data_IF_793870297512
#
_entry.id   IF_793870297512
#
_cell.length_a   1.000
_cell.length_b   1.000
_cell.length_c   1.000
_cell.angle_alpha   90.00
_cell.angle_beta   90.00
_cell.angle_gamma   90.00
#
_symmetry.space_group_name_H-M   'P 1'
#
loop_
_entity.id
_entity.type
_entity.pdbx_description
1 polymer ?
#
# COMPACT_ATOMS: atom_id res chain seq x y z
N UNK A 1 -19.60 -10.08 -14.43
CA UNK A 1 -19.33 -10.52 -13.16
C UNK A 1 -18.49 -9.34 -12.67
N UNK A 2 -18.61 -8.63 -11.30
CA UNK A 2 -18.23 -7.80 -10.79
C UNK A 2 -16.70 -8.17 -10.13
N UNK A 3 -15.66 -7.27 -10.61
CA UNK A 3 -14.02 -7.15 -9.95
C UNK A 3 -14.09 -6.52 -8.82
N UNK A 4 -13.54 -7.44 -8.21
CA UNK A 4 -13.27 -6.06 -6.59
C UNK A 4 -11.57 -6.18 -6.78
N UNK A 5 -11.88 -4.86 -6.88
CA UNK A 5 -10.30 -4.19 -6.65
C UNK A 5 -9.83 -4.04 -4.70
N UNK A 6 -8.72 -4.64 -5.38
CA UNK A 6 -7.84 -4.27 -3.75
C UNK A 6 -6.68 -3.47 -3.77
N UNK A 7 -6.37 -2.27 -2.96
CA UNK A 7 -5.87 -1.58 -2.86
C UNK A 7 -4.64 -1.55 -1.75
N UNK A 8 -3.72 -2.59 -2.16
CA UNK A 8 -2.66 -3.43 -1.10
C UNK A 8 -1.44 -2.50 -1.15
N UNK A 9 -1.38 -2.06 0.38
CA UNK A 9 -0.48 -1.27 1.02
C UNK A 9 0.71 -1.72 1.84
N UNK A 10 1.92 -1.29 1.25
CA UNK A 10 2.65 -2.45 2.24
C UNK A 10 4.13 -1.63 2.03
N UNK A 11 5.02 -1.36 2.78
CA UNK A 11 6.68 -0.77 2.68
C UNK A 11 7.47 -1.41 1.99
N UNK A 12 7.82 -2.48 2.29
CA UNK A 12 8.81 -3.59 1.03
C UNK A 12 7.49 -3.62 -0.29
N UNK A 13 8.72 -3.90 -1.12
CA UNK A 13 8.49 -4.41 -2.49
C UNK A 13 9.61 -4.46 -2.95
N UNK A 14 9.31 -5.90 -3.80
CA UNK A 14 10.77 -5.98 -5.06
C UNK A 14 10.64 -4.56 -5.68
N UNK A 15 12.21 -4.23 -5.60
CA UNK A 15 13.45 -4.83 -5.17
C UNK A 15 14.13 -4.34 -3.81
N UNK A 16 13.21 -3.97 -3.03
CA UNK A 16 13.49 -3.80 -1.71
C UNK A 16 12.85 -4.57 -0.79
N UNK A 17 13.06 -5.89 -0.20
CA UNK A 17 12.91 -6.43 0.45
C UNK A 17 13.58 -6.67 1.71
N UNK A 18 13.31 -6.52 3.60
CA UNK A 18 14.32 -6.79 3.84
C UNK A 18 13.87 -7.84 4.87
N UNK A 19 12.94 -8.60 4.99
CA UNK A 19 12.35 -9.33 5.75
C UNK A 19 11.28 -10.50 5.39
N UNK A 20 10.58 -11.13 6.58
CA UNK A 20 9.35 -12.01 6.88
C UNK A 20 8.04 -11.32 6.07
N UNK A 21 8.14 -10.07 6.65
CA UNK A 21 6.75 -9.73 6.17
C UNK A 21 6.64 -8.76 4.51
N UNK A 22 7.63 -8.69 4.12
CA UNK A 22 7.86 -8.04 2.69
C UNK A 22 7.54 -9.84 1.66
N UNK A 23 8.02 -10.72 2.35
CA UNK A 23 8.15 -11.91 1.38
C UNK A 23 6.76 -12.57 1.52
N UNK A 24 6.03 -12.49 2.36
CA UNK A 24 4.74 -12.82 2.84
C UNK A 24 3.49 -11.80 2.20
N UNK A 25 3.97 -10.50 1.83
CA UNK A 25 3.61 -9.17 0.67
C UNK A 25 3.26 -9.90 -0.32
N UNK A 26 4.33 -10.22 -1.00
CA UNK A 26 5.03 -10.19 -2.30
C UNK A 26 4.08 -11.91 -2.67
N UNK A 27 4.17 -12.70 -2.07
CA UNK A 27 3.24 -14.10 -2.01
C UNK A 27 1.68 -14.30 -1.59
N UNK A 28 1.28 -13.65 -0.77
CA UNK A 28 -0.14 -12.81 -1.09
C UNK A 28 -0.45 -12.33 -2.14
N UNK A 29 0.03 -11.16 -2.68
CA UNK A 29 -0.37 -10.73 -3.85
C UNK A 29 0.04 -11.50 -5.05
N UNK A 30 0.96 -12.35 -5.31
CA UNK A 30 0.91 -13.28 -6.47
C UNK A 30 -0.28 -13.82 -5.97
N UNK A 31 -0.22 -14.70 -5.44
CA UNK A 31 -1.56 -15.34 -5.10
C UNK A 31 -3.31 -14.65 -5.12
N UNK A 32 -3.38 -13.74 -4.59
CA UNK A 32 -4.51 -12.84 -5.65
C UNK A 32 -4.44 -12.66 -6.63
N UNK A 33 -3.64 -12.56 -7.14
CA UNK A 33 -3.44 -11.74 -9.09
C UNK A 33 -3.94 -13.44 -9.47
N UNK A 34 -3.86 -14.66 -8.99
CA UNK A 34 -4.38 -15.66 -9.78
C UNK A 34 -5.85 -15.75 -9.81
N UNK A 35 -6.70 -14.79 -8.63
CA UNK A 35 -7.66 -14.97 -8.87
C UNK A 35 -8.45 -14.13 -9.86
N UNK A 36 -9.56 -14.83 -10.58
CA UNK A 36 -10.18 -14.23 -11.60
C UNK A 36 -10.92 -13.08 -11.76
N UNK A 37 -11.42 -12.89 -10.19
CA UNK A 37 -12.35 -11.90 -10.34
C UNK A 37 -11.94 -10.79 -8.95
N UNK A 38 -10.20 -10.97 -8.71
CA UNK A 38 -9.73 -9.72 -7.83
C UNK A 38 -8.31 -9.29 -8.57
N UNK A 39 -8.70 -7.89 -8.53
CA UNK A 39 -7.71 -6.69 -9.02
C UNK A 39 -6.88 -6.25 -8.36
N UNK A 40 -5.68 -6.37 -7.76
CA UNK A 40 -4.76 -5.99 -7.42
C UNK A 40 -3.72 -4.77 -7.53
N UNK A 41 -3.94 -3.49 -6.78
CA UNK A 41 -2.63 -2.29 -7.34
C UNK A 41 -1.91 -2.57 -5.92
N UNK A 42 -0.66 -2.35 -6.24
CA UNK A 42 0.28 -2.63 -5.19
C UNK A 42 0.41 -1.46 -5.02
N UNK A 43 0.35 -0.78 -3.85
CA UNK A 43 0.99 0.76 -3.06
C UNK A 43 2.39 0.59 -2.18
N UNK A 44 3.40 1.07 -2.14
CA UNK A 44 4.64 0.65 -2.01
C UNK A 44 5.38 1.74 -1.77
N UNK A 45 6.46 1.49 -0.44
CA UNK A 45 7.37 2.31 -0.22
C UNK A 45 8.42 2.76 -1.30
N UNK A 46 9.09 4.11 -1.25
CA UNK A 46 9.80 4.15 -2.55
C UNK A 46 10.02 4.17 -3.65
N UNK A 47 10.25 4.16 -5.01
CA UNK A 47 10.07 4.90 -6.24
C UNK A 47 9.11 3.62 -6.94
N UNK A 48 8.89 4.32 -8.11
CA UNK A 48 7.86 3.61 -8.61
C UNK A 48 8.37 2.04 -9.23
N UNK A 49 7.58 1.39 -9.37
CA UNK A 49 8.15 -0.21 -10.23
C UNK A 49 7.54 -0.74 -10.66
N UNK A 50 7.25 -1.54 -12.23
CA UNK A 50 7.20 -2.10 -13.14
C UNK A 50 5.47 -2.59 -12.91
N UNK A 51 5.22 -3.25 -11.74
CA UNK A 51 4.39 -3.66 -11.32
C UNK A 51 3.45 -3.21 -10.18
N UNK A 52 4.27 -2.14 -9.57
CA UNK A 52 3.64 -1.29 -8.12
C UNK A 52 3.79 0.33 -8.38
N UNK A 53 2.57 0.97 -7.81
CA UNK A 53 2.67 2.20 -7.57
C UNK A 53 4.03 2.20 -5.96
N UNK A 54 5.10 3.40 -6.75
CA UNK A 54 6.04 3.54 -5.76
C UNK A 54 5.87 5.28 -5.41
N UNK A 55 5.66 5.25 -3.60
CA UNK A 55 5.63 6.32 -3.34
C UNK A 55 7.26 6.83 -2.23
N UNK A 56 7.79 8.10 -2.99
CA UNK A 56 9.11 8.43 -2.63
C UNK A 56 8.51 9.34 -1.47
N UNK A 57 9.33 9.92 -0.15
CA UNK A 57 9.43 10.60 0.68
C UNK A 57 8.88 11.87 0.26
N UNK A 58 7.61 12.95 0.71
CA UNK A 58 7.84 14.18 0.01
C UNK A 58 8.87 14.87 0.24
N UNK A 59 8.46 16.09 0.08
CA UNK A 59 9.39 17.69 0.12
C UNK A 59 9.33 17.93 1.34
N UNK A 60 10.25 18.32 2.33
CA UNK A 60 10.54 19.02 3.26
C UNK A 60 10.12 17.64 4.19
N UNK A 61 10.15 16.64 4.37
CA UNK A 61 10.66 15.41 5.36
C UNK A 61 11.71 14.83 5.70
N UNK A 62 12.80 15.27 4.71
CA UNK A 62 14.07 14.30 4.95
C UNK A 62 14.88 14.46 6.40
N UNK A 63 14.75 15.18 7.46
CA UNK A 63 14.99 15.68 8.65
C UNK A 63 13.85 15.04 9.45
N UNK A 64 12.80 15.11 9.68
CA UNK A 64 11.95 14.66 10.12
C UNK A 64 12.32 13.14 10.67
N UNK A 65 11.83 12.73 12.13
CA UNK A 65 11.96 11.41 12.49
C UNK A 65 11.32 10.23 11.08
N UNK A 66 11.42 8.94 11.85
CA UNK A 66 11.26 7.88 10.34
C UNK A 66 9.63 7.86 10.77
N UNK A 67 8.76 7.96 12.06
CA UNK A 67 7.20 7.58 12.13
C UNK A 67 6.86 8.68 11.55
N UNK A 68 7.48 10.09 11.46
CA UNK A 68 6.72 10.89 11.06
C UNK A 68 6.97 11.03 9.34
N UNK A 69 7.90 10.28 8.71
CA UNK A 69 8.80 10.36 6.96
C UNK A 69 7.41 9.00 6.76
N UNK A 70 7.32 7.83 7.57
CA UNK A 70 6.19 6.96 7.53
C UNK A 70 5.27 7.45 6.81
N UNK A 71 4.41 8.13 8.09
CA UNK A 71 2.73 9.34 7.62
C UNK A 71 3.18 10.25 6.52
N UNK A 72 3.72 10.81 6.99
CA UNK A 72 4.03 11.59 5.07
C UNK A 72 4.10 10.63 4.19
N UNK A 73 4.21 9.76 3.84
CA UNK A 73 3.98 8.68 2.74
C UNK A 73 2.98 8.12 2.92
N UNK A 74 2.15 7.79 4.19
CA UNK A 74 0.82 6.53 4.02
C UNK A 74 -0.16 7.93 3.74
N UNK A 75 0.11 9.35 3.76
CA UNK A 75 -1.03 10.46 3.42
C UNK A 75 -0.90 10.82 2.06
N UNK A 76 0.17 10.66 1.33
CA UNK A 76 0.29 10.51 -0.03
C UNK A 76 -0.44 9.19 -0.82
N UNK A 77 -0.40 8.50 -0.30
CA UNK A 77 -1.08 7.11 -0.41
C UNK A 77 -2.04 7.19 -0.65
N UNK A 78 -2.76 7.31 0.56
CA UNK A 78 -4.55 7.03 0.62
C UNK A 78 -4.83 8.60 -0.26
N UNK A 79 -4.38 9.21 -0.85
CA UNK A 79 -5.16 9.90 -1.77
C UNK A 79 -5.52 9.28 -2.95
N UNK A 80 -4.31 8.33 -3.19
CA UNK A 80 -4.82 7.35 -4.68
C UNK A 80 -5.44 6.02 -4.54
N UNK A 81 -6.25 6.36 -3.32
CA UNK A 81 -7.29 5.00 -3.28
C UNK A 81 -8.09 4.87 -3.55
N UNK A 82 -8.81 6.13 -4.16
CA UNK A 82 -10.02 5.99 -4.05
C UNK A 82 -11.35 5.45 -4.84
N UNK A 83 -10.49 4.53 -5.82
CA UNK A 83 -10.90 3.61 -6.72
C UNK A 83 -10.35 2.32 -6.68
N UNK A 84 -10.37 2.22 -5.07
CA UNK A 84 -10.81 0.32 -4.91
C UNK A 84 -11.78 0.09 -3.69
N UNK A 85 -12.14 -1.37 -3.82
CA UNK A 85 -13.34 -1.80 -3.37
C UNK A 85 -12.70 -2.08 -1.83
N UNK A 86 -11.43 -1.70 -1.44
CA UNK A 86 -11.15 -2.52 -0.01
C UNK A 86 -9.52 -2.04 -0.39
N UNK A 87 -9.20 -1.68 1.02
CA UNK A 87 -7.61 -1.25 0.76
C UNK A 87 -7.36 -2.57 2.56
N UNK A 88 -6.04 -3.10 2.06
CA UNK A 88 -5.22 -3.98 2.63
C UNK A 88 -4.10 -3.48 3.16
N UNK A 89 -3.92 -3.03 4.26
CA UNK A 89 -2.64 -2.58 4.68
C UNK A 89 -1.57 -3.81 5.40
N UNK A 90 -0.17 -3.64 5.11
CA UNK A 90 0.66 -4.39 6.01
C UNK A 90 1.96 -3.80 6.58
N UNK A 91 1.72 -4.03 8.11
CA UNK A 91 2.85 -3.72 9.13
C UNK A 91 1.82 -2.46 9.28
N UNK A 92 2.77 -2.09 10.67
CA UNK A 92 2.36 -0.17 11.07
C UNK A 92 2.61 0.55 10.23
N UNK A 93 3.94 0.45 9.44
CA UNK A 93 4.54 1.43 8.58
C UNK A 93 3.00 2.08 7.40
N UNK A 94 2.04 0.63 7.04
CA UNK A 94 1.23 1.48 6.20
C UNK A 94 -0.04 1.09 6.52
N UNK A 95 -0.56 0.69 7.90
CA UNK A 95 -1.39 0.40 8.03
C UNK A 95 -2.53 2.57 8.41
N UNK A 96 -1.50 3.39 8.53
CA UNK A 96 -2.58 4.68 8.54
C UNK A 96 -2.85 5.11 7.13
N UNK A 97 -2.14 4.26 6.13
CA UNK A 97 -2.65 4.92 4.74
C UNK A 97 -4.03 4.28 4.49
N UNK A 98 -3.61 3.00 4.86
CA UNK A 98 -5.72 2.11 5.20
C UNK A 98 -6.71 2.73 5.83
N UNK A 99 -6.12 3.18 7.12
CA UNK A 99 -6.81 3.96 7.79
C UNK A 99 -7.64 5.07 7.24
N UNK A 100 -6.66 6.14 7.19
CA UNK A 100 -6.55 7.41 6.11
C UNK A 100 -7.66 7.36 5.00
N UNK A 101 -7.17 6.20 3.93
CA UNK A 101 -8.37 5.62 2.77
C UNK A 101 -9.43 5.43 3.49
N UNK A 102 -9.75 4.79 4.01
CA UNK A 102 -11.26 4.15 4.64
C UNK A 102 -11.60 5.09 5.30
N UNK A 103 -11.17 6.50 5.90
CA UNK A 103 -11.98 7.40 6.46
C UNK A 103 -12.32 8.55 5.29
N UNK A 104 -11.18 8.74 3.85
CA UNK A 104 -11.61 10.03 3.18
C UNK A 104 -12.34 9.37 2.33
N UNK A 105 -12.27 8.10 1.98
CA UNK A 105 -13.39 7.54 0.79
C UNK A 105 -13.86 6.68 1.08
N UNK A 106 -14.57 6.53 2.31
CA UNK A 106 -15.86 5.56 2.51
C UNK A 106 -15.38 4.08 2.53
N UNK A 107 -14.43 3.41 2.18
CA UNK A 107 -13.96 2.01 2.04
C UNK A 107 -12.98 0.94 3.08
N UNK A 108 -13.65 0.15 3.14
CA UNK A 108 -13.35 -1.23 4.40
C UNK A 108 -11.84 -0.87 3.89
N UNK A 109 -11.16 -1.12 5.30
CA UNK A 109 -9.75 -1.08 5.37
C UNK A 109 -9.51 -2.87 6.51
N UNK A 110 -8.62 -3.49 5.76
CA UNK A 110 -8.17 -4.95 6.34
C UNK A 110 -6.70 -4.44 6.83
N UNK A 111 -6.52 -5.03 8.04
CA UNK A 111 -5.03 -4.69 8.25
C UNK A 111 -4.43 -5.92 8.52
#
# INVERSE_FOLDING_TARGET
MKTTRVGLVTKEWPPTIYGGAGVHVLQLTQALRTINDVHVDVHCFGGPRGDAFGYSLPSGFADANPAVQALAIDLEIATHLGHVDVVHSHTWYANMAGHIAALQHGIPHIV
#
